data_IF_600633536089
#
_entry.id   IF_600633536089
#
_cell.length_a   1.000
_cell.length_b   1.000
_cell.length_c   1.000
_cell.angle_alpha   90.00
_cell.angle_beta   90.00
_cell.angle_gamma   90.00
#
_symmetry.space_group_name_H-M   'P 1'
#
loop_
_entity.id
_entity.type
_entity.pdbx_description
1 polymer ?
#
# COMPACT_ATOMS: atom_id res chain seq x y z
N UNK A 1 -0.32 -13.04 -15.45
CA UNK A 1 0.96 -12.97 -14.93
C UNK A 1 0.83 -12.25 -13.53
N UNK A 2 2.39 -12.72 -12.83
CA UNK A 2 2.32 -11.75 -11.52
C UNK A 2 2.89 -10.22 -11.41
N UNK A 3 3.59 -10.09 -12.69
CA UNK A 3 3.28 -8.87 -13.84
C UNK A 3 1.92 -8.12 -14.00
N UNK A 4 0.91 -8.70 -14.07
CA UNK A 4 -0.59 -7.84 -14.65
C UNK A 4 -0.85 -7.84 -12.74
N UNK A 5 -0.27 -8.73 -12.09
CA UNK A 5 -0.39 -7.42 -10.91
C UNK A 5 -0.06 -6.91 -9.82
N UNK A 6 1.42 -6.75 -10.29
CA UNK A 6 2.06 -5.71 -10.04
C UNK A 6 2.03 -4.49 -10.39
N UNK A 7 1.22 -4.03 -11.78
CA UNK A 7 0.27 -3.66 -12.49
C UNK A 7 -1.34 -2.63 -11.24
N UNK A 8 -0.79 -2.86 -10.19
CA UNK A 8 -1.25 -2.17 -8.97
C UNK A 8 -1.91 -0.52 -9.79
N UNK A 9 -2.72 -0.42 -10.30
CA UNK A 9 -3.00 1.40 -10.90
C UNK A 9 -2.50 2.19 -10.83
N UNK A 10 -2.53 2.37 -9.25
CA UNK A 10 -2.30 3.26 -8.43
C UNK A 10 -0.73 3.71 -8.39
N UNK A 11 0.04 2.29 -8.65
CA UNK A 11 1.69 2.73 -8.25
C UNK A 11 2.07 2.77 -10.11
N UNK A 12 1.25 1.99 -11.29
CA UNK A 12 2.00 2.61 -12.68
C UNK A 12 1.69 4.20 -12.52
N UNK A 13 0.55 4.44 -12.75
CA UNK A 13 -0.44 5.52 -12.60
C UNK A 13 0.21 6.84 -11.51
N UNK A 14 0.64 6.64 -11.13
CA UNK A 14 1.30 8.12 -10.24
C UNK A 14 2.67 8.21 -10.44
N UNK A 15 3.87 6.95 -11.16
CA UNK A 15 4.79 7.15 -11.89
C UNK A 15 4.80 7.88 -13.28
N UNK A 16 3.58 7.44 -13.85
CA UNK A 16 2.94 8.02 -15.03
C UNK A 16 2.50 9.60 -15.27
N UNK A 17 2.16 10.06 -14.08
CA UNK A 17 1.59 11.20 -14.08
C UNK A 17 2.40 12.03 -13.04
N UNK A 18 3.65 11.72 -12.41
CA UNK A 18 3.86 12.71 -11.65
C UNK A 18 5.46 12.25 -11.80
N UNK A 19 6.02 13.58 -12.74
CA UNK A 19 7.60 13.30 -13.03
C UNK A 19 8.59 13.62 -12.12
N UNK A 20 8.04 13.49 -11.01
CA UNK A 20 8.93 13.31 -9.67
C UNK A 20 8.63 12.51 -8.87
N UNK A 21 8.30 11.31 -9.42
CA UNK A 21 7.46 9.89 -8.47
C UNK A 21 8.60 9.39 -7.65
N UNK A 22 8.50 9.43 -6.53
CA UNK A 22 9.61 8.64 -6.37
C UNK A 22 9.05 7.91 -4.82
N UNK A 23 9.56 6.74 -4.44
CA UNK A 23 9.39 5.54 -3.28
C UNK A 23 9.89 6.61 -2.27
N UNK A 24 8.74 7.00 -1.28
CA UNK A 24 8.72 7.57 0.28
C UNK A 24 9.51 6.93 1.25
N UNK A 25 9.83 7.29 1.78
CA UNK A 25 10.31 6.17 3.27
C UNK A 25 8.92 5.45 4.19
N UNK A 26 8.98 4.80 4.55
CA UNK A 26 8.03 4.51 5.24
C UNK A 26 8.51 4.73 6.50
N UNK A 27 7.14 5.37 7.22
CA UNK A 27 7.07 6.01 8.90
C UNK A 27 7.69 4.49 9.44
N UNK A 28 7.81 5.47 11.30
CA UNK A 28 8.42 4.35 11.97
C UNK A 28 7.47 3.59 12.30
N UNK A 29 7.80 1.95 12.68
CA UNK A 29 6.73 1.09 12.84
C UNK A 29 5.80 1.38 13.99
N UNK A 30 5.90 2.04 14.93
CA UNK A 30 5.10 2.06 15.97
C UNK A 30 3.79 3.11 15.37
N UNK A 31 4.22 3.51 14.19
CA UNK A 31 2.82 4.31 13.89
C UNK A 31 1.86 3.67 13.49
N UNK A 32 1.82 2.65 13.29
CA UNK A 32 1.87 1.48 12.24
C UNK A 32 0.34 0.49 13.39
N UNK A 33 -0.27 0.52 12.83
CA UNK A 33 -1.50 -1.08 13.34
C UNK A 33 -2.06 -1.67 12.80
N UNK A 34 -2.10 -2.86 12.89
CA UNK A 34 -2.74 -4.07 12.33
C UNK A 34 -4.08 -3.93 12.64
N UNK A 35 -4.72 -3.35 11.53
CA UNK A 35 -6.65 -3.50 11.45
C UNK A 35 -6.96 -4.95 10.88
N UNK A 36 -7.87 -5.60 11.48
CA UNK A 36 -8.23 -6.61 11.13
C UNK A 36 -9.85 -6.91 10.59
N UNK A 37 -10.29 -6.91 9.95
CA UNK A 37 -11.68 -7.48 9.12
C UNK A 37 -12.10 -8.78 9.08
N UNK A 38 -13.66 -8.75 8.92
CA UNK A 38 -13.97 -10.37 8.62
C UNK A 38 -13.55 -11.27 9.34
N UNK A 39 -13.74 -10.66 10.95
CA UNK A 39 -13.04 -12.02 11.74
C UNK A 39 -11.67 -12.44 11.68
N UNK A 40 -10.54 -11.56 11.36
CA UNK A 40 -9.52 -12.15 11.39
C UNK A 40 -8.93 -12.64 9.87
N UNK A 41 -9.87 -12.57 8.96
CA UNK A 41 -9.42 -13.25 7.51
C UNK A 41 -9.02 -12.34 6.87
N UNK A 42 -9.47 -11.36 6.82
CA UNK A 42 -8.39 -9.82 5.84
C UNK A 42 -8.24 -8.75 7.27
N UNK A 43 -6.61 -8.86 7.01
CA UNK A 43 -5.83 -7.48 7.71
C UNK A 43 -5.48 -6.64 7.14
N UNK A 44 -5.03 -5.88 7.23
CA UNK A 44 -4.21 -4.60 6.70
C UNK A 44 -2.93 -3.73 7.83
N UNK A 45 -2.08 -2.76 6.95
CA UNK A 45 -0.97 -2.19 7.37
C UNK A 45 -1.39 -1.14 7.89
N UNK A 46 -1.94 -0.02 8.91
CA UNK A 46 -2.15 0.99 8.31
C UNK A 46 -1.63 2.65 9.36
N UNK A 47 -1.04 3.53 8.41
CA UNK A 47 -0.61 4.59 10.07
C UNK A 47 -1.74 5.78 9.95
N UNK A 48 -1.81 6.19 11.28
CA UNK A 48 -2.32 7.30 11.78
C UNK A 48 -3.19 7.96 10.51
N UNK A 49 -2.68 8.28 9.59
CA UNK A 49 -3.09 9.03 8.22
C UNK A 49 -4.08 7.73 7.25
N UNK A 50 -4.13 7.10 7.78
CA UNK A 50 -4.71 5.63 6.80
C UNK A 50 -3.87 5.07 5.92
N UNK A 51 -2.10 5.36 5.70
CA UNK A 51 -1.21 4.65 4.64
C UNK A 51 -0.75 3.53 5.13
N UNK A 52 -0.46 3.01 4.31
CA UNK A 52 0.32 1.98 4.58
C UNK A 52 1.46 1.86 4.71
N UNK A 53 2.73 1.00 4.67
CA UNK A 53 4.05 1.33 4.54
C UNK A 53 4.96 1.25 3.00
N UNK A 54 4.03 1.22 1.74
CA UNK A 54 4.46 1.55 0.60
C UNK A 54 3.50 3.22 0.42
N UNK A 55 4.47 4.00 0.05
CA UNK A 55 4.30 5.03 -0.52
C UNK A 55 4.84 5.91 -1.47
N UNK A 56 4.51 6.26 -2.08
CA UNK A 56 4.84 6.89 -3.41
C UNK A 56 4.18 8.50 -3.02
N UNK A 57 5.07 9.37 -3.94
CA UNK A 57 5.07 10.43 -3.76
C UNK A 57 5.79 11.37 -4.49
N UNK A 58 5.04 12.88 -4.49
CA UNK A 58 5.45 13.87 -5.28
C UNK A 58 5.96 15.15 -4.12
N UNK A 59 7.29 15.89 -4.81
CA UNK A 59 7.37 17.11 -4.12
C UNK A 59 6.51 18.37 -4.66
N UNK A 60 6.98 17.88 -6.04
CA UNK A 60 6.64 18.86 -6.97
C UNK A 60 4.84 18.96 -6.93
N UNK A 61 4.19 18.29 -6.23
CA UNK A 61 2.58 18.17 -6.62
C UNK A 61 1.94 18.71 -5.30
N UNK A 62 2.98 18.24 -4.42
CA UNK A 62 2.53 18.19 -3.12
C UNK A 62 1.65 16.99 -3.22
N UNK A 63 1.76 15.57 -3.83
CA UNK A 63 1.00 14.53 -2.89
C UNK A 63 2.02 13.50 -2.52
N UNK A 64 0.99 12.62 -1.90
CA UNK A 64 0.78 11.00 -1.83
C UNK A 64 0.18 10.24 -1.82
N UNK A 65 0.46 9.21 -2.51
CA UNK A 65 -0.15 8.21 -2.74
C UNK A 65 0.12 7.06 -2.08
N UNK A 66 -0.48 5.84 -1.33
CA UNK A 66 -0.39 4.96 -0.51
C UNK A 66 -1.55 3.70 -0.80
N UNK A 67 -1.53 2.83 -1.34
CA UNK A 67 -2.27 2.22 -1.50
C UNK A 67 -2.70 0.61 -0.36
N UNK A 68 -3.10 0.73 0.07
CA UNK A 68 -3.84 -0.15 1.36
C UNK A 68 -4.39 -1.39 1.21
N UNK A 69 -3.40 -2.70 0.64
CA UNK A 69 -3.96 -3.57 -0.01
C UNK A 69 -4.86 -4.42 1.60
N UNK A 70 -6.02 -5.29 1.50
CA UNK A 70 -5.98 -6.07 2.73
C UNK A 70 -4.84 -7.37 2.26
N UNK A 71 -4.63 -8.14 3.53
CA UNK A 71 -3.65 -9.49 3.11
C UNK A 71 -4.57 -10.58 4.14
N UNK A 72 -4.61 -11.79 3.30
CA UNK A 72 -5.58 -13.33 3.88
C UNK A 72 -4.39 -13.87 4.07
N UNK A 73 -4.34 -14.80 4.62
CA UNK A 73 -4.04 -15.95 5.06
C UNK A 73 -4.61 -17.42 4.49
N UNK A 74 -4.04 -17.96 2.78
CA UNK A 74 -4.75 -19.04 2.67
C UNK A 74 -3.84 -20.08 2.47
N UNK A 75 -4.19 -21.32 3.11
CA UNK A 75 -3.23 -22.46 3.11
C UNK A 75 -1.62 -22.02 3.24
N UNK A 76 -1.80 -21.26 4.59
CA UNK A 76 -0.42 -21.15 5.26
C UNK A 76 0.39 -19.57 4.36
N UNK A 77 -0.06 -19.15 3.53
CA UNK A 77 0.57 -18.39 2.95
C UNK A 77 -0.17 -17.11 2.85
N UNK A 78 0.36 -16.18 2.88
CA UNK A 78 -0.01 -14.60 2.85
C UNK A 78 -0.36 -14.05 1.04
N UNK A 79 -1.66 -13.79 0.99
CA UNK A 79 -2.09 -13.28 -0.48
C UNK A 79 -2.62 -12.22 -0.26
N UNK A 80 -2.52 -11.38 -1.04
CA UNK A 80 -3.28 -9.87 -1.25
C UNK A 80 -4.68 -10.23 -1.54
N UNK A 81 -5.51 -9.55 -0.84
CA UNK A 81 -7.26 -9.46 -1.65
C UNK A 81 -7.74 -8.23 -1.76
N UNK A 82 -8.54 -8.03 -2.47
CA UNK A 82 -9.58 -6.89 -2.89
C UNK A 82 -10.98 -7.33 -2.80
#
# INVERSE_FOLDING_TARGET
TADEFYKNVVIESSFEEWDDAAVKPRRDWSEYKLESHMDGRLVRLEDKRGHSPLRIGSAKNDLVTSPTPYFSMIDGRIVISR
#
